data_IF_487507532099
#
_entry.id   IF_487507532099
#
_cell.length_a   1.000
_cell.length_b   1.000
_cell.length_c   1.000
_cell.angle_alpha   90.00
_cell.angle_beta   90.00
_cell.angle_gamma   90.00
#
_symmetry.space_group_name_H-M   'P 1'
#
loop_
_entity.id
_entity.type
_entity.pdbx_description
1 polymer ?
#
# COMPACT_ATOMS: atom_id res chain seq x y z
N UNK A 1 -0.98 -22.04 16.46
CA UNK A 1 0.14 -22.32 16.21
C UNK A 1 1.35 -23.06 14.79
N UNK A 2 0.79 -24.57 14.86
CA UNK A 2 0.63 -25.12 13.70
C UNK A 2 0.42 -24.07 12.35
N UNK A 3 -0.39 -23.62 12.11
CA UNK A 3 -1.02 -23.09 10.87
C UNK A 3 -0.32 -22.04 10.71
N UNK A 4 0.03 -20.63 11.79
CA UNK A 4 0.49 -19.91 11.22
C UNK A 4 2.24 -19.95 11.30
N UNK A 5 2.62 -21.27 11.63
CA UNK A 5 3.86 -21.37 11.36
C UNK A 5 4.22 -21.82 9.83
N UNK A 6 2.77 -22.61 9.76
CA UNK A 6 3.00 -23.03 8.66
C UNK A 6 3.00 -22.11 7.43
N UNK A 7 2.28 -21.19 7.29
CA UNK A 7 1.80 -19.81 6.62
C UNK A 7 2.88 -18.93 6.82
N UNK A 8 3.68 -18.53 7.78
CA UNK A 8 5.44 -18.17 7.30
C UNK A 8 6.39 -18.80 6.57
N UNK A 9 6.32 -20.00 6.84
CA UNK A 9 7.46 -21.38 6.26
C UNK A 9 7.11 -21.23 4.54
N UNK A 10 6.00 -21.12 4.22
CA UNK A 10 4.88 -20.92 2.75
C UNK A 10 5.50 -19.81 2.44
N UNK A 11 5.35 -18.61 2.82
CA UNK A 11 6.04 -17.32 2.57
C UNK A 11 7.34 -17.28 2.56
N UNK A 12 8.41 -17.94 3.51
CA UNK A 12 9.48 -17.70 3.49
C UNK A 12 9.99 -18.62 2.32
N UNK A 13 9.59 -19.65 1.20
CA UNK A 13 9.48 -20.59 0.62
C UNK A 13 9.09 -19.65 -0.88
N UNK A 14 8.60 -18.70 -0.90
CA UNK A 14 7.79 -17.90 -1.90
C UNK A 14 6.54 -19.29 -2.77
N UNK A 15 6.30 -19.80 -1.66
CA UNK A 15 5.45 -20.88 -2.44
C UNK A 15 3.90 -20.10 -3.19
N UNK A 16 3.30 -20.88 -4.32
CA UNK A 16 2.15 -20.32 -4.89
C UNK A 16 1.12 -19.46 -4.09
N UNK A 17 0.44 -18.60 -4.45
CA UNK A 17 -0.90 -18.03 -3.48
C UNK A 17 -0.10 -17.44 -2.31
N UNK A 18 0.91 -17.31 -1.92
CA UNK A 18 1.72 -16.54 -0.50
C UNK A 18 1.86 -14.97 -1.05
N UNK A 19 1.94 -14.34 -0.17
CA UNK A 19 2.58 -13.00 -0.24
C UNK A 19 3.63 -12.63 -0.55
N UNK A 20 4.59 -13.34 -0.50
CA UNK A 20 5.85 -13.04 -1.08
C UNK A 20 6.05 -13.72 -2.45
N UNK A 21 5.19 -14.77 -2.85
CA UNK A 21 5.06 -14.81 -4.48
C UNK A 21 4.46 -14.27 -4.98
N UNK A 22 3.58 -13.24 -4.74
CA UNK A 22 2.68 -12.25 -5.84
C UNK A 22 3.49 -11.26 -5.86
N UNK A 23 4.35 -10.48 -4.80
CA UNK A 23 5.00 -9.69 -4.95
C UNK A 23 6.04 -9.91 -5.77
N UNK A 24 7.00 -11.41 -5.62
CA UNK A 24 8.23 -11.35 -6.72
C UNK A 24 7.90 -12.02 -8.04
N UNK A 25 6.57 -12.99 -8.67
CA UNK A 25 6.78 -13.72 -9.58
C UNK A 25 5.34 -13.11 -9.99
N UNK A 26 4.01 -12.57 -9.48
CA UNK A 26 3.42 -11.40 -9.79
C UNK A 26 3.21 -9.97 -10.08
N UNK A 27 4.29 -9.50 -9.22
CA UNK A 27 4.50 -8.17 -9.06
C UNK A 27 3.20 -7.56 -8.66
N UNK A 28 2.63 -8.28 -7.58
CA UNK A 28 1.20 -7.79 -7.46
C UNK A 28 0.85 -7.51 -5.95
N UNK A 29 0.84 -6.56 -5.32
CA UNK A 29 0.14 -6.41 -3.87
C UNK A 29 -1.16 -6.82 -3.55
N UNK A 30 -1.01 -8.34 -3.33
CA UNK A 30 -2.40 -8.42 -2.77
C UNK A 30 -2.80 -8.23 -1.01
N UNK A 31 -3.61 -7.77 -0.58
CA UNK A 31 -3.88 -6.98 0.73
C UNK A 31 -4.06 -7.89 1.76
N UNK A 32 -4.97 -8.97 0.83
CA UNK A 32 -5.54 -10.10 2.14
C UNK A 32 -4.29 -10.86 2.41
N UNK A 33 -3.00 -11.69 1.38
CA UNK A 33 -2.19 -12.34 1.67
C UNK A 33 -0.90 -11.44 2.32
N UNK A 34 -1.32 -10.49 2.00
CA UNK A 34 -0.28 -9.19 3.22
C UNK A 34 -0.72 -9.75 4.51
N UNK A 35 -1.92 -9.19 4.69
CA UNK A 35 -2.94 -9.69 6.44
C UNK A 35 -2.54 -11.20 6.75
N UNK A 36 -2.81 -11.92 5.91
CA UNK A 36 -2.73 -13.36 6.25
C UNK A 36 -0.99 -14.13 7.03
N UNK A 37 -0.15 -13.40 5.95
CA UNK A 37 1.10 -13.20 6.45
C UNK A 37 1.56 -12.42 7.57
N UNK A 38 0.89 -11.35 7.66
CA UNK A 38 1.17 -10.21 8.91
C UNK A 38 0.52 -11.01 10.32
N UNK A 39 -0.52 -11.20 10.57
CA UNK A 39 -1.40 -12.54 11.25
C UNK A 39 -0.78 -13.39 11.59
N UNK A 40 0.11 -14.15 10.95
CA UNK A 40 0.84 -15.64 11.20
C UNK A 40 2.13 -15.12 12.15
N UNK A 41 2.48 -13.85 11.89
CA UNK A 41 3.60 -13.45 12.52
C UNK A 41 2.95 -12.95 13.97
N UNK A 42 2.03 -11.90 14.04
CA UNK A 42 1.70 -11.76 15.58
C UNK A 42 1.22 -13.08 16.13
N UNK A 43 0.37 -13.93 15.68
CA UNK A 43 0.11 -14.99 16.43
C UNK A 43 1.17 -15.94 16.96
N UNK A 44 1.90 -16.33 15.81
CA UNK A 44 3.09 -16.61 16.39
C UNK A 44 4.00 -16.04 17.67
N UNK A 45 3.96 -14.58 17.69
CA UNK A 45 4.64 -13.87 18.79
C UNK A 45 3.76 -14.26 20.01
N UNK A 46 2.29 -14.66 19.76
CA UNK A 46 1.26 -14.30 20.76
C UNK A 46 2.05 -15.95 21.45
N UNK A 47 2.23 -16.95 20.78
CA UNK A 47 2.31 -18.09 21.16
C UNK A 47 3.50 -18.46 21.71
N UNK A 48 4.49 -17.86 21.22
CA UNK A 48 5.33 -18.29 21.60
C UNK A 48 6.79 -16.94 22.66
N UNK A 49 6.06 -16.17 23.20
CA UNK A 49 6.30 -15.02 23.75
C UNK A 49 7.20 -15.04 25.45
N UNK A 50 6.22 -16.35 25.51
CA UNK A 50 7.39 -16.60 27.48
C UNK A 50 8.15 -17.84 26.53
N UNK A 51 8.88 -18.19 25.24
CA UNK A 51 9.24 -19.92 24.89
C UNK A 51 10.63 -19.09 24.43
N UNK A 52 11.51 -19.70 24.66
CA UNK A 52 12.95 -19.50 23.67
C UNK A 52 12.77 -19.30 22.37
N UNK A 53 13.19 -18.14 21.49
CA UNK A 53 12.60 -18.10 19.98
C UNK A 53 13.37 -19.08 19.28
N UNK A 54 12.30 -19.52 18.38
CA UNK A 54 13.01 -20.81 17.41
C UNK A 54 13.15 -20.04 16.64
N UNK A 55 14.83 -20.58 15.89
CA UNK A 55 15.37 -19.91 14.87
C UNK A 55 15.08 -20.40 14.06
N UNK A 56 14.21 -21.55 13.41
CA UNK A 56 13.92 -21.72 11.88
C UNK A 56 12.71 -20.08 11.64
N UNK A 57 12.13 -20.20 12.65
CA UNK A 57 11.00 -19.26 12.42
C UNK A 57 11.11 -17.97 12.42
N UNK A 58 12.49 -17.58 13.48
CA UNK A 58 13.07 -16.26 13.34
C UNK A 58 13.80 -16.19 11.66
N UNK A 59 14.53 -17.20 11.46
CA UNK A 59 15.28 -17.23 9.89
C UNK A 59 13.92 -16.65 8.52
N UNK A 60 12.96 -17.37 9.20
CA UNK A 60 11.87 -16.83 8.13
C UNK A 60 11.20 -15.61 8.19
N UNK A 61 10.83 -15.03 9.27
CA UNK A 61 10.82 -13.82 9.69
C UNK A 61 11.74 -12.77 9.20
N UNK A 62 13.04 -12.69 9.37
CA UNK A 62 13.90 -12.11 9.07
C UNK A 62 13.83 -12.01 7.18
N UNK A 63 13.89 -13.20 6.26
CA UNK A 63 13.91 -13.18 5.32
C UNK A 63 13.00 -12.76 4.64
N UNK A 64 11.68 -13.22 4.89
CA UNK A 64 10.34 -12.62 4.24
C UNK A 64 10.34 -10.99 4.30
N UNK A 65 10.45 -10.61 5.90
CA UNK A 65 10.91 -9.22 5.93
C UNK A 65 11.55 -8.60 4.79
N UNK A 66 12.81 -9.05 4.97
CA UNK A 66 14.09 -8.60 4.04
C UNK A 66 13.45 -8.47 2.61
N UNK A 67 13.15 -9.38 2.27
CA UNK A 67 12.53 -9.50 0.98
C UNK A 67 11.55 -8.62 0.48
N UNK A 68 10.56 -8.84 1.39
CA UNK A 68 9.03 -7.70 1.11
C UNK A 68 10.23 -5.67 1.72
N UNK A 69 10.76 -5.86 2.13
CA UNK A 69 11.37 -4.40 2.05
C UNK A 69 12.32 -4.14 0.69
N UNK A 70 12.96 -4.84 0.30
CA UNK A 70 13.49 -5.10 -1.15
C UNK A 70 12.77 -5.04 -2.44
N UNK A 71 11.58 -5.66 -2.01
CA UNK A 71 10.69 -5.27 -3.23
C UNK A 71 10.04 -3.87 -3.06
N UNK A 72 9.84 -3.63 -2.01
CA UNK A 72 8.84 -2.16 -1.85
C UNK A 72 10.00 -0.94 -2.12
N UNK A 73 11.63 -1.43 -1.68
CA UNK A 73 12.31 -0.35 -2.64
C UNK A 73 12.74 -0.13 -3.52
N UNK A 74 12.42 -1.57 -4.66
CA UNK A 74 12.77 -1.56 -6.14
C UNK A 74 11.36 -0.86 -6.48
N UNK A 75 10.34 -1.11 -6.18
CA UNK A 75 8.82 -0.62 -6.40
C UNK A 75 8.95 0.59 -6.53
N UNK A 76 10.01 1.89 -5.43
CA UNK A 76 10.39 2.74 -5.34
C UNK A 76 10.94 3.57 -6.27
N UNK A 77 12.45 2.79 -7.03
CA UNK A 77 13.49 3.09 -7.42
C UNK A 77 12.85 3.40 -9.05
N UNK A 78 13.54 4.90 -9.50
CA UNK A 78 13.35 5.18 -10.70
C UNK A 78 13.67 4.45 -12.00
N UNK A 79 15.02 3.03 -11.67
CA UNK A 79 15.14 2.64 -12.59
C UNK A 79 14.21 0.78 -12.65
N UNK A 80 13.39 1.10 -12.04
CA UNK A 80 12.30 -0.33 -11.73
C UNK A 80 11.76 -0.47 -13.15
N UNK A 81 11.64 -1.89 -13.36
CA UNK A 81 11.46 -2.70 -15.05
C UNK A 81 10.07 -2.97 -14.59
N UNK A 82 10.00 -3.44 -13.19
CA UNK A 82 8.67 -4.28 -12.73
C UNK A 82 7.92 -3.55 -11.43
N UNK A 83 6.60 -2.60 -12.12
CA UNK A 83 5.80 -2.19 -11.38
C UNK A 83 5.18 -2.80 -10.53
N UNK A 84 4.75 -2.80 -9.30
CA UNK A 84 4.16 -3.79 -8.66
C UNK A 84 2.20 -2.87 -8.62
N UNK A 85 1.72 -4.22 -9.21
CA UNK A 85 0.16 -3.74 -9.95
C UNK A 85 -0.83 -3.45 -8.06
N UNK A 86 -1.73 -2.66 -7.98
CA UNK A 86 -2.10 -2.32 -6.89
C UNK A 86 -1.94 -2.30 -5.68
N UNK A 87 -0.52 -1.59 -5.47
CA UNK A 87 0.35 -1.17 -4.74
C UNK A 87 -0.53 -0.03 -3.86
N UNK A 88 -0.66 -0.36 -2.52
CA UNK A 88 -1.47 1.10 -2.14
C UNK A 88 -0.42 1.92 -1.39
N UNK A 89 -0.49 2.45 -2.44
CA UNK A 89 0.42 3.88 -2.27
C UNK A 89 0.13 5.13 -1.42
N UNK A 90 -0.79 5.19 -0.88
CA UNK A 90 -1.43 5.87 0.28
C UNK A 90 -1.55 5.53 1.82
N UNK A 91 -1.19 4.12 2.00
CA UNK A 91 -0.87 3.26 2.63
C UNK A 91 0.80 2.51 3.23
N UNK A 92 1.56 3.01 2.21
CA UNK A 92 3.04 2.38 1.79
C UNK A 92 3.55 2.78 2.78
N UNK A 93 3.73 3.80 3.18
CA UNK A 93 4.33 4.45 4.94
C UNK A 93 3.74 3.44 6.51
N UNK A 94 2.41 3.10 6.06
CA UNK A 94 1.77 2.42 6.91
C UNK A 94 2.33 0.96 7.16
N UNK A 95 1.88 0.31 5.87
CA UNK A 95 2.62 -0.66 6.00
C UNK A 95 3.95 -1.03 6.37
N UNK A 96 5.24 -0.22 5.96
CA UNK A 96 6.47 -0.35 6.16
C UNK A 96 6.73 -0.30 7.90
N UNK A 97 5.71 0.68 8.42
CA UNK A 97 5.82 0.89 9.91
C UNK A 97 5.75 -0.69 10.64
N UNK A 98 3.91 -0.80 9.44
CA UNK A 98 3.85 -2.01 10.53
C UNK A 98 4.62 -3.35 10.42
N UNK A 99 5.01 -3.37 9.55
CA UNK A 99 6.18 -4.10 8.98
C UNK A 99 7.00 -4.74 10.04
N UNK A 100 7.65 -3.29 10.16
CA UNK A 100 8.82 -3.67 10.97
C UNK A 100 8.29 -3.45 12.58
N UNK A 101 7.25 -2.85 12.92
CA UNK A 101 6.61 -3.05 14.46
C UNK A 101 6.16 -4.44 14.68
N UNK A 102 5.50 -5.45 13.60
CA UNK A 102 5.31 -6.87 14.08
C UNK A 102 6.27 -7.63 13.62
N UNK A 103 7.80 -7.27 13.25
CA UNK A 103 8.82 -7.67 12.80
C UNK A 103 9.68 -7.93 14.31
N UNK A 104 9.80 -6.13 14.92
CA UNK A 104 10.88 -6.35 15.98
C UNK A 104 9.89 -6.54 17.16
N UNK A 105 8.37 -6.68 16.91
CA UNK A 105 7.44 -7.67 18.31
C UNK A 105 7.98 -9.34 18.38
N UNK A 106 7.83 -9.78 16.76
CA UNK A 106 8.12 -10.68 17.12
C UNK A 106 9.54 -11.89 17.56
N UNK A 107 10.79 -10.73 17.45
CA UNK A 107 11.44 -10.66 18.22
C UNK A 107 11.75 -10.53 19.62
N UNK A 108 11.11 -9.85 20.29
CA UNK A 108 11.09 -9.41 21.56
C UNK A 108 9.70 -10.04 22.32
N UNK A 109 9.17 -10.77 21.78
CA UNK A 109 8.23 -11.49 22.40
C UNK A 109 6.71 -10.26 22.82
N UNK A 110 6.78 -9.36 22.19
CA UNK A 110 5.57 -8.47 22.60
C UNK A 110 5.01 -8.47 21.28
N UNK A 111 3.96 -8.40 21.56
CA UNK A 111 2.37 -8.09 20.35
C UNK A 111 2.53 -6.56 20.15
N UNK A 112 2.25 -6.12 18.65
CA UNK A 112 1.96 -4.55 18.59
C UNK A 112 0.60 -4.71 18.99
N UNK A 113 0.04 -3.43 19.12
CA UNK A 113 -1.33 -2.74 19.47
C UNK A 113 -1.90 -2.69 17.96
N UNK A 114 -2.79 -3.55 17.64
CA UNK A 114 -3.21 -3.58 16.45
C UNK A 114 -4.51 -2.22 16.50
N UNK A 115 -4.70 -1.75 17.73
CA UNK A 115 -5.55 -0.43 17.59
C UNK A 115 -5.17 0.75 17.13
N UNK A 116 -3.45 0.63 16.92
CA UNK A 116 -2.98 1.72 15.64
C UNK A 116 -2.94 1.53 14.49
N UNK A 117 -3.36 0.44 13.94
CA UNK A 117 -3.35 0.32 12.43
C UNK A 117 -4.49 0.34 11.77
N UNK A 118 -5.50 0.50 12.28
CA UNK A 118 -6.94 0.14 11.70
C UNK A 118 -7.92 1.26 10.74
N UNK A 119 -7.41 2.39 11.10
CA UNK A 119 -8.27 3.88 10.54
C UNK A 119 -8.02 3.59 9.09
N UNK A 120 -6.92 3.53 8.20
CA UNK A 120 -6.97 3.80 7.18
C UNK A 120 -6.81 2.42 6.54
N UNK A 121 -6.18 1.50 7.20
CA UNK A 121 -6.21 0.04 6.31
C UNK A 121 -6.18 -1.07 7.34
N UNK A 122 -7.70 -1.57 7.23
CA UNK A 122 -8.26 -2.19 8.24
C UNK A 122 -8.10 -3.86 8.25
N UNK A 123 -7.67 -4.30 8.99
CA UNK A 123 -7.39 -6.17 9.20
C UNK A 123 -8.57 -6.84 9.24
N UNK A 124 -8.53 -7.67 8.12
CA UNK A 124 -9.69 -8.88 7.54
C UNK A 124 -10.00 -9.48 8.74
N UNK A 125 -9.52 -9.77 9.38
CA UNK A 125 -9.22 -10.84 10.36
C UNK A 125 -9.98 -10.44 11.98
N UNK A 126 -9.67 -9.17 11.97
CA UNK A 126 -10.70 -8.23 12.55
C UNK A 126 -12.24 -7.62 12.60
N UNK A 127 -12.05 -7.49 11.14
CA UNK A 127 -13.15 -6.48 10.89
C UNK A 127 -14.72 -7.13 10.37
N UNK A 128 -15.09 -7.74 11.52
CA UNK A 128 -16.26 -8.01 11.69
C UNK A 128 -17.27 -6.91 11.65
N UNK A 129 -16.85 -5.82 11.59
CA UNK A 129 -17.38 -4.43 11.81
C UNK A 129 -16.71 -3.20 11.28
N UNK A 130 -16.63 -2.67 10.02
CA UNK A 130 -17.05 -1.38 9.21
C UNK A 130 -17.01 -1.53 7.69
N UNK A 131 -17.82 -2.02 7.03
CA UNK A 131 -18.32 -1.28 5.66
C UNK A 131 -17.76 0.60 5.86
N UNK A 132 -16.46 0.59 5.41
CA UNK A 132 -16.70 2.01 5.31
C UNK A 132 -17.00 2.52 4.06
N UNK A 133 -17.57 3.85 4.52
CA UNK A 133 -18.11 4.80 3.78
C UNK A 133 -16.89 5.51 3.10
N UNK A 134 -16.81 5.23 1.32
CA UNK A 134 -15.19 5.57 0.81
C UNK A 134 -15.63 7.11 1.52
N UNK A 135 -14.35 8.03 1.37
CA UNK A 135 -14.46 9.29 1.84
C UNK A 135 -14.81 10.46 0.64
N UNK A 136 -15.14 11.19 0.92
CA UNK A 136 -15.88 11.86 -0.43
C UNK A 136 -15.27 12.69 -1.19
N UNK A 137 -13.98 12.78 -0.69
CA UNK A 137 -13.15 13.86 -1.23
C UNK A 137 -11.36 13.42 -1.09
N UNK A 138 -11.07 12.56 -1.99
CA UNK A 138 -9.20 12.22 -2.17
C UNK A 138 -8.50 13.10 -2.30
N UNK A 139 -7.15 12.75 -1.80
CA UNK A 139 -5.92 13.75 -2.18
C UNK A 139 -5.37 12.69 -2.88
N UNK A 140 -4.87 12.82 -4.42
CA UNK A 140 -3.85 11.96 -4.97
C UNK A 140 -2.18 13.19 -5.17
N UNK A 141 -1.34 12.27 -4.86
CA UNK A 141 -0.14 13.18 -5.03
C UNK A 141 0.96 12.60 -5.10
N UNK A 142 1.57 13.16 -6.48
CA UNK A 142 2.99 12.17 -7.08
C UNK A 142 3.86 13.05 -6.50
N UNK A 143 5.01 12.90 -6.19
CA UNK A 143 6.31 13.79 -5.55
C UNK A 143 7.56 12.94 -5.78
N UNK A 144 8.03 13.16 -6.96
CA UNK A 144 9.40 12.77 -7.30
C UNK A 144 10.38 13.66 -8.25
N UNK A 145 11.74 13.78 -7.99
CA UNK A 145 12.99 14.64 -8.60
C UNK A 145 12.41 15.81 -9.35
N UNK A 146 11.82 16.82 -8.69
CA UNK A 146 11.32 18.25 -9.42
C UNK A 146 9.76 17.85 -9.97
N UNK A 147 9.33 16.79 -9.73
CA UNK A 147 8.06 16.60 -10.73
C UNK A 147 6.80 16.63 -9.06
N UNK A 148 6.29 17.54 -8.73
CA UNK A 148 5.02 17.70 -7.83
C UNK A 148 3.54 17.87 -8.41
N UNK A 149 3.17 16.87 -8.69
CA UNK A 149 1.41 16.75 -9.08
C UNK A 149 0.50 16.75 -7.98
N UNK A 150 -0.53 17.59 -8.00
CA UNK A 150 -1.92 16.76 -7.39
C UNK A 150 -2.73 17.30 -7.85
N UNK A 151 -3.99 15.81 -7.56
CA UNK A 151 -4.97 16.13 -7.91
C UNK A 151 -6.11 15.76 -6.63
N UNK A 152 -7.37 15.89 -7.02
CA UNK A 152 -8.67 15.86 -6.12
C UNK A 152 -9.45 15.10 -6.83
N UNK A 153 -9.83 13.77 -6.04
CA UNK A 153 -11.04 12.97 -6.49
C UNK A 153 -11.98 13.37 -5.45
N UNK A 154 -13.24 13.51 -6.29
CA UNK A 154 -14.98 13.85 -5.84
C UNK A 154 -15.54 12.48 -5.86
N UNK A 155 -15.97 12.09 -4.47
CA UNK A 155 -16.88 11.03 -4.80
C UNK A 155 -18.36 10.97 -5.55
N UNK A 156 -18.61 10.52 -6.49
CA UNK A 156 -20.02 11.00 -7.46
C UNK A 156 -20.82 9.75 -6.42
N UNK A 157 -22.75 9.97 -6.65
CA UNK A 157 -23.73 9.38 -6.30
C UNK A 157 -23.53 7.87 -6.37
N UNK A 158 -23.07 7.38 -7.40
CA UNK A 158 -22.81 6.39 -7.75
C UNK A 158 -21.45 5.24 -7.39
N UNK A 159 -20.62 5.98 -6.51
CA UNK A 159 -19.49 5.67 -5.94
C UNK A 159 -18.16 5.89 -6.48
N UNK A 160 -18.33 6.13 -7.42
CA UNK A 160 -17.21 6.21 -8.38
C UNK A 160 -16.50 7.80 -8.08
N UNK A 161 -15.29 8.07 -8.79
CA UNK A 161 -14.59 9.08 -8.09
C UNK A 161 -14.32 9.85 -9.36
N UNK A 162 -14.50 11.67 -9.80
CA UNK A 162 -13.99 11.93 -10.50
C UNK A 162 -12.49 12.83 -10.07
N UNK A 163 -11.76 12.51 -11.26
CA UNK A 163 -10.21 12.88 -10.31
C UNK A 163 -10.29 14.13 -11.34
N UNK A 164 -9.90 15.32 -10.62
CA UNK A 164 -9.04 16.67 -11.48
C UNK A 164 -7.90 16.95 -11.17
N UNK A 165 -7.05 18.24 -11.65
CA UNK A 165 -6.08 18.38 -11.53
C UNK A 165 -5.61 19.66 -10.78
N UNK A 166 -5.14 19.12 -9.62
CA UNK A 166 -5.44 20.53 -8.86
C UNK A 166 -4.03 21.14 -8.83
N UNK A 167 -4.52 22.75 -10.30
CA UNK A 167 -3.63 23.70 -10.64
C UNK A 167 -3.40 25.07 -9.70
N UNK A 168 -4.16 25.30 -9.07
CA UNK A 168 -4.02 26.14 -8.04
C UNK A 168 -2.77 25.13 -6.74
N UNK A 169 -1.83 26.12 -6.41
CA UNK A 169 -1.10 25.47 -5.22
C UNK A 169 -1.90 26.31 -3.47
N UNK A 170 -2.86 25.92 -3.57
CA UNK A 170 -3.95 26.56 -3.12
C UNK A 170 -4.07 25.73 -1.78
N UNK A 171 -3.19 26.07 -0.46
CA UNK A 171 -3.25 25.29 0.99
C UNK A 171 -4.60 25.95 1.61
N UNK A 172 -5.32 26.06 0.92
CA UNK A 172 -6.76 26.80 1.49
C UNK A 172 -8.13 26.18 1.40
N UNK A 173 -7.91 25.09 1.24
CA UNK A 173 -8.90 24.03 0.77
C UNK A 173 -8.97 23.06 1.95
N UNK A 174 -8.01 23.14 2.73
CA UNK A 174 -7.81 22.17 3.66
C UNK A 174 -9.35 22.24 4.67
N UNK A 175 -9.90 23.34 5.21
CA UNK A 175 -11.11 23.76 6.36
C UNK A 175 -11.98 23.98 5.45
N UNK A 176 -12.56 23.77 4.43
CA UNK A 176 -13.95 24.33 3.66
C UNK A 176 -15.45 22.92 3.16
N UNK A 177 -16.13 23.22 3.59
CA UNK A 177 -17.38 22.59 3.20
C UNK A 177 -18.03 23.34 2.33
N UNK A 178 -16.79 23.31 0.87
CA UNK A 178 -17.46 24.05 -0.18
C UNK A 178 -17.74 22.52 -1.20
N UNK A 179 -18.90 22.93 -1.91
CA UNK A 179 -19.62 22.07 -2.74
C UNK A 179 -18.62 22.44 -4.06
N UNK A 180 -19.02 20.41 -4.86
CA UNK A 180 -18.92 20.70 -6.10
C UNK A 180 -18.81 21.72 -7.05
N UNK A 181 -19.18 22.96 -7.28
CA UNK A 181 -19.43 23.88 -7.94
C UNK A 181 -18.22 24.72 -7.85
N UNK A 182 -17.21 25.02 -6.37
CA UNK A 182 -16.32 25.75 -6.46
C UNK A 182 -15.09 25.42 -6.78
N UNK A 183 -14.06 24.39 -7.34
CA UNK A 183 -12.92 23.97 -7.63
C UNK A 183 -13.12 23.61 -8.91
N UNK A 184 -12.53 24.99 -10.28
CA UNK A 184 -11.95 25.12 -10.95
C UNK A 184 -10.61 23.75 -11.06
N UNK A 185 -10.84 22.78 -11.86
CA UNK A 185 -9.54 22.27 -12.26
C UNK A 185 -9.68 21.02 -13.51
N UNK A 186 -8.45 21.00 -14.45
CA UNK A 186 -8.40 20.18 -15.24
C UNK A 186 -8.93 18.50 -15.19
N UNK A 187 -9.92 18.37 -15.61
CA UNK A 187 -10.74 16.73 -15.99
C UNK A 187 -9.51 16.07 -15.93
N UNK A 188 -9.20 14.75 -15.05
CA UNK A 188 -8.54 13.86 -15.85
C UNK A 188 -9.37 12.60 -16.21
N UNK A 189 -9.93 11.78 -15.50
CA UNK A 189 -10.35 10.76 -15.49
C UNK A 189 -11.61 9.86 -14.35
N UNK A 190 -11.99 9.02 -14.57
CA UNK A 190 -13.10 8.36 -13.86
C UNK A 190 -12.36 7.41 -12.93
N UNK A 191 -12.34 7.06 -11.85
CA UNK A 191 -11.87 6.01 -10.64
C UNK A 191 -13.47 4.86 -9.95
N UNK A 192 -13.39 3.90 -10.45
CA UNK A 192 -14.47 3.00 -9.94
C UNK A 192 -14.36 2.67 -8.47
N UNK A 193 -13.27 3.49 -7.87
CA UNK A 193 -13.38 3.25 -6.30
C UNK A 193 -11.85 4.14 -5.84
N UNK A 194 -11.52 4.36 -4.42
CA UNK A 194 -10.65 5.29 -4.45
C UNK A 194 -9.16 4.28 -4.57
N UNK A 195 -8.84 3.46 -4.24
CA UNK A 195 -7.52 2.62 -4.57
C UNK A 195 -7.10 2.76 -6.01
N UNK A 196 -8.56 2.41 -7.10
CA UNK A 196 -8.45 2.81 -8.24
C UNK A 196 -8.00 4.13 -8.91
N UNK A 197 -8.35 4.79 -8.48
CA UNK A 197 -8.21 6.44 -8.35
C UNK A 197 -6.36 6.68 -8.19
N UNK A 198 -6.08 6.17 -7.31
CA UNK A 198 -4.76 6.37 -6.85
C UNK A 198 -3.95 5.79 -8.11
N UNK A 199 -3.89 4.75 -8.48
CA UNK A 199 -3.25 3.98 -9.40
C UNK A 199 -3.27 4.70 -11.07
N UNK A 200 -4.66 5.02 -11.12
CA UNK A 200 -5.02 5.88 -12.79
C UNK A 200 -4.43 7.12 -12.40
N UNK A 201 -4.51 8.15 -11.31
CA UNK A 201 -3.54 9.00 -11.40
C UNK A 201 -1.84 8.63 -11.31
N UNK A 202 -1.68 7.59 -10.38
CA UNK A 202 0.22 7.36 -10.90
C UNK A 202 0.54 6.82 -12.46
N UNK A 203 -0.20 6.63 -12.88
CA UNK A 203 -0.18 5.65 -14.48
C UNK A 203 -0.33 7.34 -15.26
N UNK A 204 -1.57 8.00 -14.98
CA UNK A 204 -1.49 9.44 -15.73
C UNK A 204 -0.56 10.31 -15.52
N UNK A 205 0.40 10.05 -14.64
CA UNK A 205 1.54 11.54 -14.21
C UNK A 205 2.87 10.84 -14.60
N UNK A 206 2.84 9.79 -14.27
CA UNK A 206 3.79 9.06 -15.42
C UNK A 206 3.97 9.03 -16.68
N UNK A 207 2.53 8.86 -17.47
CA UNK A 207 2.72 9.04 -19.02
C UNK A 207 2.62 10.28 -19.67
N UNK A 208 2.20 11.02 -18.59
CA UNK A 208 2.55 12.77 -18.70
C UNK A 208 3.81 13.62 -18.50
N UNK A 209 4.46 13.06 -17.46
CA UNK A 209 5.26 14.13 -16.94
C UNK A 209 6.42 13.30 -17.38
N UNK A 210 6.85 12.06 -16.87
CA UNK A 210 7.98 11.01 -17.36
C UNK A 210 8.75 11.30 -18.42
N UNK A 211 9.76 11.58 -18.96
CA UNK A 211 10.53 11.68 -19.89
C UNK A 211 10.61 10.75 -20.20
N UNK A 212 9.94 9.16 -20.54
CA UNK A 212 10.56 8.08 -21.12
C UNK A 212 11.05 8.17 -23.14
N UNK A 213 12.31 8.91 -22.71
CA UNK A 213 13.25 8.93 -24.28
C UNK A 213 12.69 8.49 -25.31
N UNK A 214 11.78 9.40 -25.96
CA UNK A 214 11.95 9.67 -27.43
C UNK A 214 12.30 10.69 -28.13
N UNK A 215 13.54 11.06 -27.94
CA UNK A 215 14.70 11.91 -28.32
C UNK A 215 16.02 11.16 -28.89
N UNK A 216 15.69 9.90 -28.82
CA UNK A 216 16.48 8.76 -29.62
C UNK A 216 16.37 8.49 -30.66
N UNK A 217 15.13 8.67 -31.10
CA UNK A 217 14.79 7.99 -32.49
C UNK A 217 13.90 9.35 -33.56
N UNK A 218 14.71 10.22 -33.68
CA UNK A 218 13.77 10.92 -34.62
C UNK A 218 14.69 12.51 -35.19
N UNK A 219 14.98 12.27 -36.51
CA UNK A 219 16.17 13.08 -37.26
C UNK A 219 17.05 13.62 -36.75
#
# INVERSE_FOLDING_TARGET
MEHSLQELMRNARAEENTFLYMLHEEARFDQLLFWRYVNSIMELTRLTADQPLNREAAGAVSFTYSKIMEYLQWHHSDSDVYEIEHFPYVNAHHIVSLLGEVVNGFYQGIVPDESHFDEHFPNPAFAGIVANEQPAILQLGYYKQETNVHALGFREEDGTYQIMLNEEDDRDLVDSKLSRREVEGTYLFHAPDASSAHQLFHEWVMSTYAPYRSALNRS
#
